data_IF_655927379931
#
_entry.id   IF_655927379931
#
_cell.length_a   1.000
_cell.length_b   1.000
_cell.length_c   1.000
_cell.angle_alpha   90.00
_cell.angle_beta   90.00
_cell.angle_gamma   90.00
#
_symmetry.space_group_name_H-M   'P 1'
#
loop_
_entity.id
_entity.type
_entity.pdbx_description
1 polymer ?
#
# COMPACT_ATOMS: atom_id res chain seq x y z
N UNK A 1 -1.99 5.15 11.60
CA UNK A 1 -2.88 5.25 10.53
C UNK A 1 -3.24 5.95 9.70
N UNK A 2 -3.26 5.91 8.75
CA UNK A 2 -2.93 6.43 7.32
C UNK A 2 -4.17 7.32 6.95
N UNK A 3 -4.45 8.37 7.32
CA UNK A 3 -5.16 9.96 6.99
C UNK A 3 -5.56 9.65 5.19
N UNK A 4 -6.37 9.13 4.97
CA UNK A 4 -7.13 8.84 3.82
C UNK A 4 -7.45 9.97 2.85
N UNK A 5 -6.42 10.28 2.29
CA UNK A 5 -6.70 11.62 1.38
C UNK A 5 -7.30 11.86 -0.13
N UNK A 6 -8.09 12.24 -0.21
CA UNK A 6 -8.83 12.11 -1.80
C UNK A 6 -8.52 13.64 -2.23
N UNK A 7 -7.74 13.62 -3.69
CA UNK A 7 -7.31 15.23 -4.16
C UNK A 7 -9.06 14.98 -5.33
N UNK A 8 -9.10 15.86 -5.25
CA UNK A 8 -10.60 16.11 -6.09
C UNK A 8 -9.90 17.33 -6.92
N UNK A 9 -9.38 17.39 -8.36
CA UNK A 9 -9.39 18.38 -9.27
C UNK A 9 -10.27 19.09 -10.02
N UNK A 10 -11.04 19.92 -9.88
CA UNK A 10 -11.61 20.57 -10.89
C UNK A 10 -11.80 21.48 -10.69
N UNK A 11 -12.18 22.69 -11.61
CA UNK A 11 -12.57 23.79 -11.61
C UNK A 11 -13.83 24.90 -11.60
N UNK A 12 -14.76 24.14 -10.94
CA UNK A 12 -16.51 24.09 -10.97
C UNK A 12 -16.78 24.98 -9.81
N UNK A 13 -17.29 25.78 -9.86
CA UNK A 13 -18.02 26.55 -8.60
C UNK A 13 -18.91 25.17 -7.78
N UNK A 14 -18.31 25.54 -6.35
CA UNK A 14 -18.86 24.60 -5.20
C UNK A 14 -18.24 23.07 -5.00
N UNK A 15 -17.25 22.98 -5.63
CA UNK A 15 -16.45 22.23 -5.58
C UNK A 15 -16.05 21.94 -4.21
N UNK A 16 -15.79 22.79 -3.17
CA UNK A 16 -15.22 22.38 -1.53
C UNK A 16 -16.43 21.97 -0.76
N UNK A 17 -18.16 22.53 -1.21
CA UNK A 17 -18.77 21.86 -0.46
C UNK A 17 -19.20 20.39 -1.02
N UNK A 18 -19.14 20.38 -2.36
CA UNK A 18 -18.78 18.61 -2.88
C UNK A 18 -17.89 18.07 -2.06
N UNK A 19 -17.10 18.64 -1.86
CA UNK A 19 -15.61 17.88 -0.90
C UNK A 19 -15.88 17.71 0.54
N UNK A 20 -16.67 18.85 0.90
CA UNK A 20 -17.09 18.35 2.24
C UNK A 20 -18.50 17.88 2.54
N UNK A 21 -18.94 17.77 1.77
CA UNK A 21 -20.42 16.22 1.89
C UNK A 21 -19.71 14.71 1.90
N UNK A 22 -18.95 14.65 0.91
CA UNK A 22 -17.57 13.54 0.46
C UNK A 22 -17.36 12.96 1.71
N UNK A 23 -16.17 14.17 2.28
CA UNK A 23 -15.16 13.82 3.61
C UNK A 23 -16.54 13.43 4.53
N UNK A 24 -17.72 14.38 5.05
CA UNK A 24 -18.21 13.89 5.89
C UNK A 24 -18.86 12.08 5.84
N UNK A 25 -19.10 12.25 4.76
CA UNK A 25 -19.98 10.75 4.52
C UNK A 25 -19.11 9.57 4.22
N UNK A 26 -17.77 9.86 4.31
CA UNK A 26 -16.53 8.99 4.16
C UNK A 26 -15.33 8.79 5.46
N UNK A 27 -16.20 9.84 6.62
CA UNK A 27 -15.12 10.16 7.50
C UNK A 27 -13.52 10.38 6.98
N UNK A 28 -13.16 10.86 5.52
CA UNK A 28 -12.16 11.22 5.06
C UNK A 28 -11.62 13.13 5.25
N UNK A 29 -10.53 12.64 4.60
CA UNK A 29 -10.08 14.53 4.40
C UNK A 29 -10.38 14.54 2.57
N UNK A 30 -11.00 15.46 2.29
CA UNK A 30 -10.94 16.23 0.51
C UNK A 30 -10.27 17.27 0.39
N UNK A 31 -9.05 17.34 -0.29
CA UNK A 31 -8.15 18.35 -0.79
C UNK A 31 -8.74 19.02 -2.37
N UNK A 32 -8.83 19.91 -2.45
CA UNK A 32 -9.53 20.42 -3.65
C UNK A 32 -8.45 21.11 -4.26
N UNK A 33 -7.90 21.25 -5.49
CA UNK A 33 -7.24 22.21 -6.41
C UNK A 33 -8.11 22.42 -7.31
N UNK A 34 -8.14 23.60 -7.29
CA UNK A 34 -8.88 24.33 -8.38
C UNK A 34 -8.19 24.62 -10.04
N UNK A 35 -7.25 24.58 -9.86
CA UNK A 35 -6.30 24.48 -11.28
C UNK A 35 -5.33 23.53 -11.23
N UNK A 36 -4.78 23.55 -12.53
CA UNK A 36 -3.33 22.38 -13.00
C UNK A 36 -2.55 22.37 -12.46
N UNK A 37 -1.93 23.71 -12.36
CA UNK A 37 -1.25 24.23 -11.29
C UNK A 37 -1.14 24.00 -9.79
N UNK A 38 -2.44 23.71 -9.00
CA UNK A 38 -2.37 23.60 -7.97
C UNK A 38 -2.58 21.67 -7.68
N UNK A 39 -3.38 21.40 -8.70
CA UNK A 39 -2.71 20.11 -8.87
C UNK A 39 -1.52 19.23 -8.61
N UNK A 40 -1.03 19.83 -9.53
CA UNK A 40 0.28 19.14 -9.45
C UNK A 40 1.42 19.59 -8.58
N UNK A 41 0.93 20.64 -7.60
CA UNK A 41 1.81 21.08 -6.78
C UNK A 41 1.22 20.07 -5.42
N UNK A 42 0.13 19.91 -5.15
CA UNK A 42 -0.78 18.88 -4.46
C UNK A 42 0.18 17.49 -4.53
N UNK A 43 -0.07 16.73 -5.73
CA UNK A 43 0.27 15.58 -5.96
C UNK A 43 1.94 15.54 -6.00
N UNK A 44 2.85 16.93 -5.35
CA UNK A 44 3.92 16.41 -5.08
C UNK A 44 4.31 16.60 -3.92
N UNK A 45 3.28 16.69 -2.72
CA UNK A 45 3.48 16.77 -1.35
C UNK A 45 2.51 16.29 -0.60
N UNK A 46 1.37 15.59 -0.83
CA UNK A 46 0.78 14.79 -0.92
C UNK A 46 0.55 13.46 -1.56
N UNK A 47 0.02 11.96 -0.34
CA UNK A 47 0.18 10.79 -0.91
C UNK A 47 -1.52 10.78 -1.24
N UNK A 48 -2.18 10.36 -2.05
CA UNK A 48 -3.67 10.06 -1.85
C UNK A 48 -4.50 8.33 -2.37
N UNK A 49 -4.96 8.39 -1.50
CA UNK A 49 -5.55 7.14 -1.91
C UNK A 49 -6.32 7.21 -3.34
N UNK A 50 -7.08 8.42 -3.50
CA UNK A 50 -8.03 8.64 -4.95
C UNK A 50 -7.23 10.00 -5.34
N UNK A 51 -7.28 9.79 -6.68
CA UNK A 51 -7.27 11.23 -7.12
C UNK A 51 -8.54 11.40 -8.65
N UNK A 52 -9.14 12.71 -8.38
CA UNK A 52 -10.63 12.67 -9.31
C UNK A 52 -9.73 13.70 -10.18
N UNK A 53 -9.79 13.40 -10.98
CA UNK A 53 -9.90 14.42 -12.27
C UNK A 53 -10.94 14.81 -12.97
N UNK A 54 -11.67 16.01 -13.22
CA UNK A 54 -12.34 16.42 -13.66
C UNK A 54 -12.63 16.50 -15.45
N UNK A 55 -13.66 15.53 -15.69
CA UNK A 55 -13.60 15.46 -17.12
C UNK A 55 -13.14 16.30 -18.36
N UNK A 56 -14.16 17.22 -18.63
CA UNK A 56 -13.66 18.50 -19.28
C UNK A 56 -11.93 19.01 -18.87
N UNK A 57 -11.79 19.11 -17.26
CA UNK A 57 -10.36 19.47 -17.61
C UNK A 57 -9.26 18.27 -17.96
N UNK A 58 -9.74 17.46 -18.36
CA UNK A 58 -9.09 16.37 -18.45
C UNK A 58 -8.81 16.28 -20.17
N UNK A 59 -9.78 16.54 -20.90
CA UNK A 59 -10.22 16.69 -21.97
C UNK A 59 -9.73 17.72 -22.67
N UNK A 60 -9.75 18.75 -22.11
CA UNK A 60 -8.96 19.85 -22.71
C UNK A 60 -7.65 20.11 -22.70
N UNK A 61 -6.97 19.24 -22.20
CA UNK A 61 -5.30 19.19 -21.73
C UNK A 61 -5.26 17.73 -21.92
N UNK A 62 -5.00 16.53 -22.59
CA UNK A 62 -4.77 15.04 -22.15
C UNK A 62 -3.61 15.01 -21.67
N UNK A 63 -2.23 15.70 -22.33
CA UNK A 63 -1.00 15.60 -21.68
C UNK A 63 -0.83 15.99 -20.29
N UNK A 64 -1.30 16.97 -19.85
CA UNK A 64 -1.52 17.68 -18.39
C UNK A 64 -1.83 16.62 -17.69
N UNK A 65 -3.52 15.79 -18.13
CA UNK A 65 -4.12 14.81 -17.22
C UNK A 65 -3.13 13.46 -17.37
N UNK A 66 -2.11 13.04 -18.41
CA UNK A 66 -1.32 11.99 -18.39
C UNK A 66 -0.04 12.41 -17.01
N UNK A 67 0.18 13.78 -17.24
CA UNK A 67 1.02 14.03 -16.52
C UNK A 67 0.07 13.92 -14.48
N UNK A 68 -0.82 14.09 -13.97
CA UNK A 68 -1.86 13.89 -13.12
C UNK A 68 -1.66 12.36 -13.27
N UNK A 69 -1.50 11.49 -14.29
CA UNK A 69 -1.86 10.01 -13.46
C UNK A 69 -0.62 9.48 -13.45
N UNK A 70 0.49 9.72 -14.50
CA UNK A 70 2.10 9.73 -13.64
C UNK A 70 2.75 9.95 -11.90
N UNK A 71 1.86 11.25 -11.85
CA UNK A 71 1.88 11.80 -10.33
C UNK A 71 1.23 11.42 -9.44
N UNK A 72 0.40 10.40 -9.50
CA UNK A 72 -0.61 9.81 -8.74
C UNK A 72 -0.43 8.99 -8.24
N UNK A 73 1.11 8.28 -8.53
CA UNK A 73 1.56 7.05 -7.57
C UNK A 73 0.57 6.35 -7.27
N UNK A 74 0.30 5.89 -6.11
CA UNK A 74 -0.73 4.47 -6.09
C UNK A 74 -2.07 4.71 -5.83
N UNK A 75 -2.81 5.84 -6.41
CA UNK A 75 -4.02 6.48 -5.90
C UNK A 75 -4.56 5.68 -7.00
N UNK A 76 -5.98 5.46 -6.67
CA UNK A 76 -6.76 4.78 -7.52
C UNK A 76 -7.01 6.53 -8.91
N UNK A 77 -6.91 6.46 -10.24
CA UNK A 77 -7.65 7.87 -10.80
C UNK A 77 -9.04 7.33 -10.87
N UNK A 78 -9.55 8.71 -10.96
CA UNK A 78 -11.05 8.74 -11.21
C UNK A 78 -11.03 9.81 -12.25
N UNK A 79 -12.15 9.29 -13.69
CA UNK A 79 -12.18 10.68 -14.19
C UNK A 79 -13.63 10.46 -14.00
N UNK A 80 -14.47 12.25 -13.70
CA UNK A 80 -15.67 12.18 -13.28
C UNK A 80 -15.99 13.45 -13.97
N UNK A 81 -17.23 13.40 -14.86
CA UNK A 81 -18.19 14.27 -14.71
C UNK A 81 -18.75 15.35 -13.76
N UNK A 82 -18.40 16.33 -13.17
CA UNK A 82 -19.23 16.44 -12.23
C UNK A 82 -20.51 17.54 -12.94
N UNK A 83 -20.40 18.04 -13.75
CA UNK A 83 -21.98 18.62 -14.39
C UNK A 83 -23.13 17.80 -14.45
N UNK A 84 -22.75 16.69 -14.46
CA UNK A 84 -23.71 15.25 -14.49
C UNK A 84 -23.49 14.42 -12.96
N UNK A 85 -22.75 14.27 -12.30
CA UNK A 85 -22.15 13.88 -11.19
C UNK A 85 -23.24 13.99 -9.90
N UNK A 86 -23.69 14.26 -9.61
CA UNK A 86 -24.38 14.57 -7.84
C UNK A 86 -23.48 13.52 -7.20
N UNK A 87 -23.53 14.39 -5.64
CA UNK A 87 -22.83 14.11 -4.19
C UNK A 87 -22.92 12.45 -4.37
N UNK A 88 -23.98 12.19 -4.25
CA UNK A 88 -24.12 10.61 -4.27
C UNK A 88 -23.73 9.25 -5.28
N UNK A 89 -23.75 9.54 -6.27
CA UNK A 89 -22.92 9.07 -7.17
C UNK A 89 -22.10 9.25 -7.16
N UNK A 90 -20.90 10.34 -6.47
CA UNK A 90 -19.56 10.66 -6.46
C UNK A 90 -18.91 9.52 -4.92
N UNK A 91 -19.78 10.10 -4.00
CA UNK A 91 -19.25 9.54 -3.24
C UNK A 91 -19.54 7.49 -3.21
N UNK A 92 -20.14 7.05 -3.73
CA UNK A 92 -20.19 5.56 -4.25
C UNK A 92 -19.10 5.10 -4.57
N UNK A 93 -18.64 5.78 -5.88
CA UNK A 93 -17.24 5.62 -6.59
C UNK A 93 -16.14 5.86 -6.02
N UNK A 94 -16.37 7.02 -4.87
CA UNK A 94 -15.11 7.03 -4.61
C UNK A 94 -14.74 5.73 -3.47
N UNK A 95 -16.35 5.41 -2.63
CA UNK A 95 -16.42 4.39 -1.64
C UNK A 95 -15.47 3.32 -2.50
N UNK A 96 -15.99 2.95 -3.52
CA UNK A 96 -15.80 1.92 -4.20
C UNK A 96 -14.42 1.53 -4.91
N UNK A 97 -13.75 2.82 -5.12
CA UNK A 97 -12.18 2.55 -5.07
C UNK A 97 -11.66 2.61 -3.94
N UNK A 98 -11.74 3.31 -2.83
CA UNK A 98 -10.89 3.07 -1.75
C UNK A 98 -11.06 1.69 -1.53
N UNK A 99 -12.34 1.10 -1.42
CA UNK A 99 -12.72 -0.62 -1.08
C UNK A 99 -11.48 -1.44 -2.29
N UNK A 100 -11.66 -1.02 -2.89
CA UNK A 100 -10.93 -1.81 -3.96
C UNK A 100 -9.58 -1.59 -4.06
N UNK A 101 -8.68 -0.40 -3.45
CA UNK A 101 -7.45 0.12 -2.94
C UNK A 101 -7.17 -1.11 -1.39
N UNK A 102 -7.91 -0.82 -0.97
CA UNK A 102 -7.83 -1.59 0.44
C UNK A 102 -7.95 -3.26 0.05
N UNK A 103 -8.26 -3.85 -0.86
CA UNK A 103 -8.73 -5.01 -1.42
C UNK A 103 -6.64 -5.54 -1.86
N UNK A 104 -6.42 -4.62 -2.44
CA UNK A 104 -5.06 -5.11 -3.34
C UNK A 104 -3.97 -4.97 -2.32
N UNK A 105 -4.18 -3.76 -1.73
CA UNK A 105 -3.08 -3.86 -0.42
C UNK A 105 -3.05 -4.71 0.45
N UNK A 106 -4.33 -5.45 0.47
CA UNK A 106 -4.10 -6.47 1.59
C UNK A 106 -3.49 -8.34 1.05
N UNK A 107 -3.87 -8.02 -0.22
CA UNK A 107 -3.53 -8.98 -1.09
C UNK A 107 -1.92 -8.95 -0.92
N UNK A 108 -1.22 -7.74 -1.58
CA UNK A 108 -0.48 -7.33 -1.87
C UNK A 108 0.89 -7.26 -0.41
N UNK A 109 0.17 -7.26 0.63
CA UNK A 109 0.72 -7.42 2.05
C UNK A 109 1.05 -8.80 2.23
N UNK A 110 -0.21 -9.97 2.38
CA UNK A 110 -0.77 -11.34 2.42
C UNK A 110 1.02 -12.15 1.54
N UNK A 111 0.66 -11.51 -0.01
CA UNK A 111 1.95 -11.69 -0.85
C UNK A 111 3.67 -11.69 -0.13
N UNK A 112 3.79 -10.33 -0.21
CA UNK A 112 5.04 -10.02 0.28
C UNK A 112 5.33 -11.11 1.72
N UNK A 113 4.16 -10.83 2.84
CA UNK A 113 4.30 -11.55 3.93
C UNK A 113 4.96 -13.01 3.63
N UNK A 114 4.20 -14.08 2.77
CA UNK A 114 4.63 -15.08 2.60
C UNK A 114 5.74 -15.75 2.11
N UNK A 115 6.45 -14.91 0.80
CA UNK A 115 7.53 -14.79 0.40
C UNK A 115 8.92 -14.62 1.60
N UNK A 116 8.21 -13.92 2.04
CA UNK A 116 9.37 -13.71 3.25
C UNK A 116 9.83 -14.81 4.56
N UNK A 117 8.50 -15.04 4.99
CA UNK A 117 8.03 -16.65 5.33
C UNK A 117 8.71 -17.84 4.85
N UNK A 118 8.59 -17.51 3.46
CA UNK A 118 9.26 -18.85 2.80
C UNK A 118 10.48 -18.93 2.56
N UNK A 119 11.57 -17.69 3.12
CA UNK A 119 12.86 -17.27 2.60
C UNK A 119 13.64 -17.31 3.90
N UNK A 120 12.50 -17.06 4.98
CA UNK A 120 13.22 -17.39 6.60
C UNK A 120 13.28 -18.78 6.78
N UNK A 121 12.09 -19.54 6.25
CA UNK A 121 12.48 -20.89 6.19
C UNK A 121 13.53 -21.92 5.77
N UNK A 122 14.04 -21.55 4.78
CA UNK A 122 15.24 -22.06 3.95
C UNK A 122 15.70 -21.80 4.26
N UNK A 123 16.22 -20.25 4.69
CA UNK A 123 17.25 -20.00 5.45
C UNK A 123 17.53 -20.76 6.96
N UNK A 124 16.72 -20.81 7.91
CA UNK A 124 16.62 -21.34 9.08
C UNK A 124 17.24 -23.42 8.65
N UNK A 125 16.56 -23.72 7.59
CA UNK A 125 16.96 -24.67 7.75
C UNK A 125 18.32 -24.86 7.24
N UNK A 126 18.56 -24.39 6.20
CA UNK A 126 20.24 -24.13 5.55
C UNK A 126 21.12 -24.34 7.23
N UNK A 127 20.77 -23.39 8.41
CA UNK A 127 21.43 -23.08 9.62
C UNK A 127 21.45 -24.35 10.01
N UNK A 128 20.27 -24.83 10.37
CA UNK A 128 20.17 -26.26 11.23
C UNK A 128 21.24 -27.04 10.55
N UNK A 129 20.65 -27.48 9.26
CA UNK A 129 21.26 -28.50 8.74
C UNK A 129 23.14 -28.54 8.73
N UNK A 130 23.54 -27.15 8.86
CA UNK A 130 25.25 -26.27 8.92
C UNK A 130 25.45 -26.94 10.43
N UNK A 131 24.73 -26.97 11.26
CA UNK A 131 24.72 -26.86 12.55
C UNK A 131 25.12 -27.57 12.84
N UNK A 132 24.30 -28.98 12.63
CA UNK A 132 24.37 -30.10 12.59
C UNK A 132 25.39 -30.97 12.18
N UNK A 133 25.79 -30.77 10.78
CA UNK A 133 26.51 -31.14 10.25
C UNK A 133 28.01 -30.62 10.71
N UNK A 134 28.62 -29.52 11.43
CA UNK A 134 29.69 -28.93 12.22
C UNK A 134 29.52 -30.04 13.60
N UNK A 135 28.51 -30.15 14.03
CA UNK A 135 28.51 -31.11 15.35
C UNK A 135 28.77 -32.28 15.22
N UNK A 136 28.45 -33.21 14.04
CA UNK A 136 28.92 -34.61 13.82
C UNK A 136 30.47 -34.54 12.95
N UNK A 137 31.62 -33.85 13.05
CA UNK A 137 32.43 -33.80 12.55
C UNK A 137 33.38 -33.90 14.07
N UNK A 138 34.67 -35.40 13.84
CA UNK A 138 35.10 -35.62 14.47
C UNK A 138 36.32 -34.61 15.64
N UNK A 139 36.19 -33.59 15.02
CA UNK A 139 37.37 -32.66 15.53
C UNK A 139 36.41 -31.32 15.98
N UNK A 140 35.41 -31.45 16.95
CA UNK A 140 34.94 -30.47 17.19
C UNK A 140 35.46 -29.82 18.24
N UNK A 141 36.20 -28.46 18.36
CA UNK A 141 36.90 -27.92 19.65
C UNK A 141 35.44 -28.06 20.83
N UNK A 142 36.23 -28.66 22.41
CA UNK A 142 35.00 -28.49 22.78
C UNK A 142 34.14 -27.33 23.81
N UNK A 143 35.37 -26.16 23.75
CA UNK A 143 34.64 -25.11 23.39
C UNK A 143 33.48 -24.02 22.39
N UNK A 144 33.23 -24.87 21.23
CA UNK A 144 32.62 -24.54 20.07
C UNK A 144 31.28 -25.56 20.11
N UNK A 145 31.48 -26.73 20.65
CA UNK A 145 30.30 -27.52 20.82
C UNK A 145 29.03 -27.46 21.76
N UNK A 146 29.19 -26.48 22.55
CA UNK A 146 28.08 -25.95 23.52
C UNK A 146 27.22 -24.43 22.89
N UNK A 147 28.00 -23.81 21.88
CA UNK A 147 27.69 -22.86 21.46
C UNK A 147 26.33 -23.29 19.94
N UNK A 148 27.34 -24.30 19.27
CA UNK A 148 26.79 -24.84 17.79
C UNK A 148 25.66 -26.03 18.83
N UNK A 149 25.34 -26.25 19.58
CA UNK A 149 24.17 -26.79 19.79
C UNK A 149 23.18 -25.92 20.73
N UNK A 150 23.56 -24.51 20.59
CA UNK A 150 22.78 -23.86 21.61
C UNK A 150 21.98 -22.69 20.05
N UNK A 151 22.77 -22.95 18.95
CA UNK A 151 22.16 -22.52 17.49
C UNK A 151 21.42 -23.62 17.33
N UNK A 152 21.90 -24.70 16.83
CA UNK A 152 20.35 -25.58 16.84
C UNK A 152 19.37 -25.86 17.36
N UNK A 153 19.84 -25.42 18.91
CA UNK A 153 17.98 -24.86 19.77
C UNK A 153 17.32 -23.86 19.04
N UNK A 154 17.96 -22.95 19.28
CA UNK A 154 17.41 -21.21 18.42
C UNK A 154 16.82 -21.45 17.47
N UNK A 155 17.51 -22.32 16.30
CA UNK A 155 16.67 -22.43 15.12
C UNK A 155 15.72 -23.38 14.73
N UNK A 156 16.09 -24.34 15.60
CA UNK A 156 14.65 -25.55 16.17
C UNK A 156 13.34 -24.04 16.40
N UNK A 157 13.64 -23.43 17.58
CA UNK A 157 12.60 -22.78 17.73
C UNK A 157 12.00 -21.61 16.77
N UNK A 158 12.71 -21.18 15.90
CA UNK A 158 12.69 -20.72 14.68
C UNK A 158 11.78 -21.09 14.07
N UNK A 159 12.19 -22.55 13.52
CA UNK A 159 11.69 -22.51 12.84
C UNK A 159 10.04 -23.27 12.66
N UNK A 160 10.16 -23.57 14.55
CA UNK A 160 8.38 -23.89 14.73
C UNK A 160 7.47 -22.96 15.01
N UNK A 161 8.14 -21.64 15.22
CA UNK A 161 7.07 -20.52 15.33
C UNK A 161 6.65 -20.01 13.59
N UNK A 162 7.80 -20.01 12.81
CA UNK A 162 7.37 -20.00 11.12
C UNK A 162 6.36 -21.15 10.52
N UNK A 163 6.42 -22.43 11.65
CA UNK A 163 5.26 -23.67 11.08
C UNK A 163 4.45 -22.84 11.38
N UNK A 164 4.08 -22.57 13.21
CA UNK A 164 2.78 -22.44 13.01
C UNK A 164 1.88 -20.98 12.65
N UNK A 165 3.00 -20.18 12.39
CA UNK A 165 2.17 -18.89 11.52
C UNK A 165 2.07 -19.05 10.53
N UNK A 166 1.55 -20.52 9.27
CA UNK A 166 1.31 -20.48 8.44
C UNK A 166 0.19 -21.26 8.54
N UNK A 167 -0.08 -21.60 9.58
CA UNK A 167 -1.69 -22.33 9.84
C UNK A 167 -3.06 -21.27 10.66
#
# INVERSE_FOLDING_TARGET
>A
MMNKEVLMITGIEGAGNLAAAIGEQLDLHVEVAATRKAALTSLKHGEFGVVIVEENMAAMDPDWANHVWAHAGQAIPLEINFAISGVSRLTREVRSALDRMKREQLLARRSVALEMENDLKVTVTGMLLQSELALREPAVSPTLEPKLRRLVELAGVMRERLRVSAA
#
